data_IF_823092200871
#
_entry.id   IF_823092200871
#
_cell.length_a   1.000
_cell.length_b   1.000
_cell.length_c   1.000
_cell.angle_alpha   90.00
_cell.angle_beta   90.00
_cell.angle_gamma   90.00
#
_symmetry.space_group_name_H-M   'P 1'
#
loop_
_entity.id
_entity.type
_entity.pdbx_description
1 polymer ?
#
# COMPACT_ATOMS: atom_id res chain seq x y z
N UNK A 1 -10.40 -14.39 -11.16
CA UNK A 1 -10.04 -14.31 -9.99
C UNK A 1 -10.58 -13.03 -10.29
N UNK A 2 -11.71 -12.38 -9.95
CA UNK A 2 -11.39 -11.23 -9.44
C UNK A 2 -11.52 -10.22 -8.26
N UNK A 3 -10.05 -9.40 -8.93
CA UNK A 3 -9.42 -8.71 -8.13
C UNK A 3 -10.48 -7.81 -7.16
N UNK A 4 -10.77 -8.39 -5.93
CA UNK A 4 -11.89 -7.30 -5.09
C UNK A 4 -11.67 -6.02 -4.77
N UNK A 5 -10.55 -5.16 -5.80
CA UNK A 5 -9.91 -3.99 -5.64
C UNK A 5 -9.00 -3.57 -6.69
N UNK A 6 -9.45 -2.24 -6.53
CA UNK A 6 -8.30 -1.40 -7.96
C UNK A 6 -7.10 -0.95 -7.78
N UNK A 7 -5.98 -1.18 -8.53
CA UNK A 7 -4.73 -0.23 -8.14
C UNK A 7 -4.60 1.33 -8.63
N UNK A 8 -4.17 2.03 -7.86
CA UNK A 8 -4.79 2.94 -8.09
C UNK A 8 -3.10 3.84 -8.26
N UNK A 9 -2.03 3.61 -7.42
CA UNK A 9 -0.48 3.99 -8.11
C UNK A 9 0.42 2.86 -7.60
N UNK A 10 1.59 2.93 -7.90
CA UNK A 10 2.36 2.19 -7.52
C UNK A 10 4.02 3.22 -6.79
N UNK A 11 4.45 2.44 -5.79
CA UNK A 11 5.43 3.18 -5.28
C UNK A 11 6.50 2.55 -5.38
N UNK A 12 8.01 2.91 -5.25
CA UNK A 12 8.69 1.72 -5.43
C UNK A 12 10.16 2.81 -4.38
N UNK A 13 10.54 1.93 -3.57
CA UNK A 13 11.74 2.69 -2.85
C UNK A 13 12.96 2.65 -3.50
N UNK A 14 14.04 3.61 -2.87
CA UNK A 14 15.19 4.19 -3.70
C UNK A 14 16.59 3.84 -2.59
N UNK A 15 17.55 3.72 -3.49
CA UNK A 15 18.72 3.28 -2.37
C UNK A 15 18.30 2.02 -1.49
N UNK A 16 18.76 2.58 -0.24
CA UNK A 16 18.33 1.31 0.72
C UNK A 16 16.99 0.93 0.89
N UNK A 17 16.39 1.00 0.69
CA UNK A 17 14.88 0.37 0.17
C UNK A 17 14.29 0.31 -0.82
N UNK A 18 15.68 0.13 -2.14
CA UNK A 18 15.59 -0.19 -3.12
C UNK A 18 14.57 -2.08 -3.63
N UNK A 19 14.37 -2.75 -2.60
CA UNK A 19 13.82 -3.70 -1.87
C UNK A 19 12.24 -3.51 -1.51
N UNK A 20 12.10 -2.29 -1.59
CA UNK A 20 10.52 -2.02 -0.72
C UNK A 20 9.43 -1.51 -2.21
N UNK A 21 8.26 -2.13 -2.10
CA UNK A 21 7.51 -1.44 -3.21
C UNK A 21 6.10 -1.79 -2.25
N UNK A 22 5.30 -0.36 -2.78
CA UNK A 22 4.18 -0.33 -2.10
C UNK A 22 2.89 0.02 -3.17
N UNK A 23 2.08 -0.78 -3.25
CA UNK A 23 1.11 -0.21 -4.11
C UNK A 23 -0.42 0.11 -3.55
N UNK A 24 -1.05 1.36 -3.70
CA UNK A 24 -2.43 1.87 -3.82
C UNK A 24 -3.13 1.27 -4.41
N UNK A 25 -4.02 0.78 -3.24
CA UNK A 25 -5.30 -0.21 -3.47
C UNK A 25 -6.87 0.48 -2.62
N UNK A 26 -7.76 0.62 -3.93
CA UNK A 26 -8.93 1.09 -3.53
C UNK A 26 -9.93 -0.23 -3.74
N UNK A 27 -11.03 -0.48 -2.44
CA UNK A 27 -11.58 -2.01 -2.67
C UNK A 27 -13.24 -1.13 -3.44
N UNK A 28 -13.83 -2.71 -3.90
CA UNK A 28 -15.42 -2.52 -4.28
C UNK A 28 -16.40 -2.44 -3.39
N UNK A 29 -17.33 -1.27 -3.78
CA UNK A 29 -18.57 -1.34 -3.15
C UNK A 29 -18.93 0.42 -2.96
N UNK A 30 -20.37 -0.03 -2.23
CA UNK A 30 -20.51 1.86 -2.21
C UNK A 30 -19.78 2.92 -0.86
N UNK A 31 -19.30 2.24 -0.31
CA UNK A 31 -18.52 2.65 0.44
C UNK A 31 -17.29 2.07 0.84
N UNK A 32 -15.88 2.78 -0.68
CA UNK A 32 -14.76 2.15 -0.74
C UNK A 32 -14.11 2.60 0.34
N UNK A 33 -12.90 1.47 0.31
CA UNK A 33 -11.97 1.32 1.14
C UNK A 33 -10.08 2.04 0.43
N UNK A 34 -9.62 2.45 1.12
CA UNK A 34 -8.56 3.00 0.64
C UNK A 34 -7.34 2.52 1.39
N UNK A 35 -6.41 1.55 0.97
CA UNK A 35 -5.54 0.72 1.10
C UNK A 35 -4.17 0.60 0.56
N UNK A 36 -3.04 -0.13 1.40
CA UNK A 36 -1.92 -0.21 0.96
C UNK A 36 -1.26 -1.71 0.80
N UNK A 37 -0.70 -2.08 -0.63
CA UNK A 37 0.04 -3.60 -0.27
C UNK A 37 1.71 -2.97 0.15
N UNK A 38 2.03 -3.79 0.53
CA UNK A 38 3.14 -3.84 1.13
C UNK A 38 4.43 -5.06 0.68
N UNK A 39 5.37 -4.62 -0.07
CA UNK A 39 6.22 -5.90 -0.54
C UNK A 39 7.49 -5.28 -0.39
N UNK A 40 8.00 -6.55 0.41
CA UNK A 40 10.01 -6.84 0.36
C UNK A 40 10.33 -7.64 -0.74
N UNK A 41 11.44 -7.48 -1.31
CA UNK A 41 11.91 -8.49 -2.06
C UNK A 41 11.23 -9.05 -3.40
N UNK A 42 10.05 -8.03 -3.91
CA UNK A 42 8.88 -9.00 -4.50
C UNK A 42 7.90 -9.62 -4.29
N UNK A 43 8.09 -9.95 -2.32
CA UNK A 43 6.74 -10.74 -1.83
C UNK A 43 6.07 -10.08 -1.46
N UNK A 44 4.73 -9.59 -1.44
CA UNK A 44 3.85 -9.36 -1.20
C UNK A 44 3.50 -9.51 0.71
N UNK A 45 3.95 -8.41 1.58
CA UNK A 45 3.53 -8.68 2.76
C UNK A 45 2.18 -9.16 3.08
N UNK A 46 1.16 -8.24 2.40
CA UNK A 46 -0.25 -7.92 3.10
C UNK A 46 -0.66 -6.82 2.59
N UNK A 47 -2.29 -6.64 2.96
CA UNK A 47 -3.05 -4.80 2.61
C UNK A 47 -3.52 -4.68 3.90
N UNK A 48 -2.74 -3.59 3.98
CA UNK A 48 -3.39 -2.33 5.10
C UNK A 48 -4.77 -1.95 4.65
N UNK A 49 -5.54 -2.05 4.96
CA UNK A 49 -6.62 -1.23 4.82
C UNK A 49 -6.97 -0.03 5.87
N UNK A 50 -7.22 1.08 5.31
CA UNK A 50 -7.75 2.36 6.01
C UNK A 50 -9.04 2.72 5.69
N UNK A 51 -9.40 2.11 6.93
CA UNK A 51 -11.04 2.36 6.42
C UNK A 51 -11.77 3.54 7.37
N UNK A 52 -11.23 4.57 7.63
CA UNK A 52 -11.68 5.79 7.96
C UNK A 52 -11.10 6.77 7.00
N UNK A 53 -9.88 6.40 6.29
CA UNK A 53 -9.30 7.20 5.44
C UNK A 53 -9.36 7.42 3.73
N UNK A 54 -8.97 8.58 3.60
CA UNK A 54 -9.39 9.00 1.87
C UNK A 54 -8.00 8.56 1.01
N UNK A 55 -7.90 8.35 0.09
CA UNK A 55 -6.73 8.02 -1.62
C UNK A 55 -5.52 8.53 -0.80
N UNK A 56 -5.43 10.07 -0.32
CA UNK A 56 -4.33 10.91 0.20
C UNK A 56 -3.48 10.21 1.59
N UNK A 57 -4.69 9.79 2.09
CA UNK A 57 -3.49 9.06 3.46
C UNK A 57 -3.14 7.85 2.56
N UNK A 58 -4.00 6.39 2.08
CA UNK A 58 -3.05 5.65 1.50
C UNK A 58 -1.80 6.14 0.25
N UNK A 59 -2.07 7.20 -0.34
CA UNK A 59 -0.71 7.39 -0.81
C UNK A 59 0.38 8.06 0.10
N UNK A 60 0.47 8.62 0.85
CA UNK A 60 1.21 9.22 2.45
C UNK A 60 1.71 7.82 2.88
N UNK A 61 0.64 6.78 3.33
CA UNK A 61 1.13 5.59 3.71
C UNK A 61 2.13 4.42 2.81
N UNK A 62 1.59 4.71 1.29
CA UNK A 62 2.60 4.19 0.79
C UNK A 62 4.26 4.71 0.36
N UNK A 63 4.34 6.21 0.19
CA UNK A 63 5.64 6.77 0.09
C UNK A 63 6.46 6.53 1.50
N UNK A 64 5.90 6.56 2.85
CA UNK A 64 6.15 6.48 3.80
C UNK A 64 6.89 4.90 3.87
N UNK A 65 6.30 4.34 3.53
CA UNK A 65 6.38 2.73 3.52
C UNK A 65 7.83 2.37 2.48
N UNK A 66 8.07 3.45 1.32
CA UNK A 66 9.33 2.86 0.74
C UNK A 66 10.34 3.69 0.84
N UNK A 67 10.03 5.00 1.72
CA UNK A 67 11.36 5.96 2.10
C UNK A 67 11.74 5.11 3.15
N UNK A 68 11.17 4.04 3.90
CA UNK A 68 11.75 3.83 5.51
C UNK A 68 11.09 4.31 6.56
N UNK A 69 10.31 5.53 6.56
CA UNK A 69 9.29 6.14 7.62
C UNK A 69 8.53 5.16 8.25
N UNK A 70 7.64 4.61 7.59
CA UNK A 70 7.02 3.59 7.80
C UNK A 70 7.49 2.09 7.75
N UNK A 71 7.62 1.37 8.90
CA UNK A 71 7.51 -0.18 8.74
C UNK A 71 6.59 -1.14 8.62
N UNK A 72 6.51 -1.73 8.12
CA UNK A 72 5.05 -3.19 8.13
C UNK A 72 5.59 -3.87 9.29
N UNK A 73 4.71 -3.84 10.31
CA UNK A 73 4.49 -4.46 11.63
C UNK A 73 3.40 -6.08 11.19
N UNK A 74 4.25 -7.09 11.59
CA UNK A 74 2.83 -8.26 11.20
C UNK A 74 2.33 -8.12 12.31
N UNK A 75 1.18 -7.38 12.82
CA UNK A 75 0.30 -8.06 14.09
C UNK A 75 -0.54 -8.99 13.66
#
# INVERSE_FOLDING_TARGET
>A
MSSKYMLLSEYSGSSEFKNRKAEVLRSFGDHPYYGIRMYIDGESLGIEWYKAHNEMYAENAAENYVSGIKNYERV
#
